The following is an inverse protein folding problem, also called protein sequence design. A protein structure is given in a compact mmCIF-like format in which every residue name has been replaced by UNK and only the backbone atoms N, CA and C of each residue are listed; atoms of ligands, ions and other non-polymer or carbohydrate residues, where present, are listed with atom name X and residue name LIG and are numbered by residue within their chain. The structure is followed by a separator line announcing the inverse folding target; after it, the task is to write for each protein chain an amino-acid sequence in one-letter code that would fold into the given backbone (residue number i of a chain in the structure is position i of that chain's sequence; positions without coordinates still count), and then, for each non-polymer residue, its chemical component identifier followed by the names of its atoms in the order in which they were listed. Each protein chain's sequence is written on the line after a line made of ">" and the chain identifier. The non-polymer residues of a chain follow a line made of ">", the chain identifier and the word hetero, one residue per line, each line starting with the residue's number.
data_IF_020017307636
#
_entry.id   IF_020017307636
#
_cell.length_a   1.000
_cell.length_b   1.000
_cell.length_c   1.000
_cell.angle_alpha   90.00
_cell.angle_beta   90.00
_cell.angle_gamma   90.00
#
_symmetry.space_group_name_H-M   'P 1'
#
loop_
_entity.id
_entity.type
_entity.pdbx_description
1 polymer ?
#
# COMPACT_ATOMS: atom_id res chain seq x y z
N UNK A 1 1.82 -22.36 -5.04
CA UNK A 1 2.40 -21.80 -5.85
C UNK A 1 3.56 -20.89 -5.07
N UNK A 2 5.11 -21.03 -5.18
CA UNK A 2 6.06 -20.35 -5.18
C UNK A 2 6.64 -19.89 -6.34
N UNK A 3 6.60 -18.31 -6.62
CA UNK A 3 7.51 -17.94 -7.74
C UNK A 3 9.02 -18.11 -7.53
N UNK A 4 9.42 -18.08 -6.03
CA UNK A 4 11.40 -18.08 -6.04
C UNK A 4 11.70 -19.50 -6.10
N UNK A 5 10.45 -20.28 -6.08
CA UNK A 5 11.51 -21.70 -6.34
C UNK A 5 10.37 -22.44 -7.17
N UNK A 6 10.07 -21.32 -8.46
CA UNK A 6 9.51 -22.05 -9.50
C UNK A 6 8.38 -23.30 -9.30
N UNK A 7 7.56 -23.43 -8.20
CA UNK A 7 6.47 -24.33 -7.59
C UNK A 7 5.62 -23.95 -8.35
N UNK A 8 4.63 -24.37 -9.32
CA UNK A 8 3.15 -23.93 -9.60
C UNK A 8 2.94 -25.84 -10.09
N UNK A 9 1.96 -26.20 -8.73
CA UNK A 9 1.39 -27.95 -8.92
C UNK A 9 1.05 -27.89 -7.39
N UNK A 10 0.88 -29.20 -7.31
CA UNK A 10 0.15 -29.66 -6.12
C UNK A 10 1.49 -30.42 -5.16
N UNK A 11 1.61 -29.35 -3.91
CA UNK A 11 2.57 -29.55 -3.05
C UNK A 11 2.31 -29.77 -1.49
N UNK A 12 2.67 -30.30 -1.02
CA UNK A 12 2.30 -29.67 0.84
C UNK A 12 3.45 -29.30 1.31
N UNK A 13 2.95 -28.14 2.30
CA UNK A 13 4.01 -27.73 3.37
C UNK A 13 3.70 -27.60 4.32
N UNK A 14 5.00 -28.48 5.05
CA UNK A 14 5.28 -28.43 6.51
C UNK A 14 5.78 -27.11 7.26
N UNK A 15 5.34 -26.78 8.50
CA UNK A 15 6.14 -25.70 9.03
C UNK A 15 6.26 -25.79 10.53
N UNK A 16 7.49 -25.84 10.83
CA UNK A 16 8.02 -25.68 11.86
C UNK A 16 8.58 -24.56 12.82
N UNK A 17 8.16 -24.10 13.74
CA UNK A 17 8.27 -23.15 14.35
C UNK A 17 8.08 -21.27 13.94
N UNK A 18 7.23 -21.81 13.77
CA UNK A 18 7.05 -20.14 12.50
C UNK A 18 7.40 -20.21 11.04
N UNK A 19 8.62 -20.97 10.95
CA UNK A 19 9.38 -21.13 9.76
C UNK A 19 8.81 -22.64 8.68
N UNK A 20 9.18 -22.03 7.54
CA UNK A 20 8.69 -23.53 6.37
C UNK A 20 9.44 -24.57 6.65
N UNK A 21 9.05 -25.49 7.18
CA UNK A 21 10.33 -26.51 7.37
C UNK A 21 10.42 -27.58 5.99
N UNK A 22 9.43 -27.60 5.23
CA UNK A 22 9.87 -28.17 3.73
C UNK A 22 8.68 -27.94 3.05
N UNK A 23 8.91 -27.87 2.01
CA UNK A 23 7.74 -28.22 0.49
C UNK A 23 8.36 -29.19 -0.16
N UNK A 24 7.17 -30.40 -0.83
CA UNK A 24 7.39 -31.79 -1.67
C UNK A 24 6.06 -31.82 -1.72
N UNK A 25 5.99 -33.07 -2.53
CA UNK A 25 4.55 -34.18 -2.62
C UNK A 25 4.94 -35.14 -1.81
N UNK A 26 3.75 -35.73 -1.04
CA UNK A 26 3.94 -36.76 0.15
C UNK A 26 4.55 -36.36 0.83
N UNK A 27 4.22 -35.49 1.68
CA UNK A 27 5.49 -35.09 3.08
C UNK A 27 5.23 -36.33 4.49
N UNK A 28 5.80 -37.00 4.47
CA UNK A 28 5.58 -37.60 5.60
C UNK A 28 6.18 -37.34 7.12
N UNK A 29 5.49 -37.43 8.15
CA UNK A 29 5.96 -37.03 9.71
C UNK A 29 4.41 -36.93 10.19
N UNK A 30 4.61 -36.80 11.63
CA UNK A 30 3.95 -36.75 12.34
C UNK A 30 3.73 -34.86 12.36
N UNK A 31 2.25 -34.56 12.73
CA UNK A 31 1.92 -32.96 12.84
C UNK A 31 1.30 -33.09 13.81
N UNK A 32 1.33 -31.69 14.37
CA UNK A 32 -0.03 -31.77 15.41
C UNK A 32 -1.31 -31.27 15.12
N UNK A 33 -1.07 -30.93 13.73
CA UNK A 33 -2.10 -30.06 12.95
C UNK A 33 -2.17 -30.49 11.46
N UNK A 34 -3.08 -31.03 11.12
CA UNK A 34 -3.26 -31.05 9.60
C UNK A 34 -4.19 -30.92 8.70
N UNK A 35 -3.96 -29.79 7.83
CA UNK A 35 -5.17 -28.73 6.96
C UNK A 35 -4.94 -29.11 5.61
N UNK A 36 -6.38 -30.17 4.76
CA UNK A 36 -6.63 -29.99 3.91
C UNK A 36 -7.07 -28.57 3.42
N UNK A 37 -6.42 -29.04 1.77
CA UNK A 37 -6.36 -27.78 1.06
C UNK A 37 -6.39 -27.71 -0.34
N UNK A 38 -7.15 -29.57 -0.83
CA UNK A 38 -7.18 -29.99 -1.91
C UNK A 38 -8.29 -28.69 -2.94
N UNK A 39 -7.58 -28.15 -3.99
CA UNK A 39 -8.69 -27.49 -4.87
C UNK A 39 -8.68 -25.87 -4.89
N UNK A 40 -8.01 -25.69 -3.46
CA UNK A 40 -7.47 -24.18 -3.19
C UNK A 40 -5.92 -23.98 -3.45
N UNK A 41 -5.67 -22.98 -4.02
CA UNK A 41 -3.99 -22.27 -4.03
C UNK A 41 -3.67 -21.55 -2.82
N UNK A 42 -1.94 -22.07 -2.50
CA UNK A 42 -1.80 -21.50 -1.27
C UNK A 42 -0.41 -20.84 -2.03
N UNK A 43 -0.24 -19.74 -1.81
CA UNK A 43 0.88 -18.99 -1.83
C UNK A 43 1.87 -17.98 -1.07
N UNK A 44 3.01 -17.91 -1.05
CA UNK A 44 3.54 -16.83 -0.14
C UNK A 44 2.74 -15.66 0.51
N UNK A 45 2.60 -15.34 1.79
CA UNK A 45 1.38 -14.42 2.09
C UNK A 45 1.82 -12.96 1.21
N UNK A 46 0.21 -12.79 1.06
CA UNK A 46 0.15 -11.00 0.22
C UNK A 46 0.63 -10.41 1.09
N UNK A 47 1.56 -9.12 0.39
CA UNK A 47 2.08 -8.03 0.97
C UNK A 47 1.88 -7.16 0.09
N UNK A 48 1.13 -6.05 0.90
CA UNK A 48 0.12 -4.76 0.23
C UNK A 48 1.15 -3.59 0.62
N UNK A 49 1.80 -3.70 -0.53
CA UNK A 49 2.69 -2.72 -0.16
C UNK A 49 2.66 -1.30 -0.21
N UNK A 50 1.20 -0.90 0.20
CA UNK A 50 0.62 0.52 -0.22
C UNK A 50 -0.62 0.39 0.31
N UNK A 51 -1.08 0.92 1.58
CA UNK A 51 -2.35 0.73 2.61
C UNK A 51 -1.84 2.18 3.28
N UNK A 52 -3.54 2.33 4.07
CA UNK A 52 -3.54 3.77 5.29
C UNK A 52 -4.23 3.03 6.21
N UNK A 53 -3.38 2.99 7.71
CA UNK A 53 -3.63 2.46 8.38
C UNK A 53 -4.85 3.42 9.47
N UNK A 54 -4.28 4.70 9.70
CA UNK A 54 -4.56 6.32 10.25
C UNK A 54 -6.13 5.89 10.74
N UNK A 55 -6.28 6.74 11.29
CA UNK A 55 -7.66 6.13 11.92
C UNK A 55 -8.29 7.87 10.87
N UNK A 56 -7.64 8.96 10.58
CA UNK A 56 -7.98 9.96 10.04
C UNK A 56 -7.94 9.34 8.51
N UNK A 57 -8.19 8.31 8.04
CA UNK A 57 -8.48 8.14 6.71
C UNK A 57 -9.44 7.38 6.79
N UNK A 58 -10.43 6.98 7.79
CA UNK A 58 -11.65 6.60 7.94
C UNK A 58 -11.87 6.03 9.11
N UNK A 59 -11.13 4.78 9.30
CA UNK A 59 -11.42 4.22 10.94
C UNK A 59 -10.07 3.29 11.07
N UNK A 60 -10.15 2.55 12.39
CA UNK A 60 -9.08 2.04 12.70
C UNK A 60 -9.15 0.37 12.28
N UNK A 61 -9.73 -0.44 11.64
CA UNK A 61 -10.15 -1.27 11.18
C UNK A 61 -9.33 -1.93 9.79
N UNK A 62 -8.61 -0.84 9.29
CA UNK A 62 -7.42 -1.27 8.29
C UNK A 62 -6.97 -2.63 8.78
N UNK A 63 -6.24 -2.67 9.77
CA UNK A 63 -5.30 -3.80 10.30
C UNK A 63 -6.51 -5.89 9.43
N UNK A 64 -7.49 -5.71 10.22
CA UNK A 64 -8.56 -6.30 9.81
C UNK A 64 -9.10 -6.04 8.87
N UNK A 65 -9.26 -5.37 8.20
CA UNK A 65 -10.10 -5.36 6.80
C UNK A 65 -8.98 -6.10 5.34
N UNK A 66 -7.89 -5.76 6.41
CA UNK A 66 -6.44 -6.32 4.83
C UNK A 66 -6.41 -7.89 5.28
N UNK A 67 -6.62 -8.33 7.07
CA UNK A 67 -6.44 -9.84 6.89
C UNK A 67 -7.72 -10.54 6.54
N UNK A 68 -8.99 -10.12 6.15
CA UNK A 68 -10.24 -10.23 5.63
C UNK A 68 -10.00 -10.54 4.27
N UNK A 69 -9.02 -9.53 3.47
CA UNK A 69 -8.27 -10.34 2.04
C UNK A 69 -7.47 -10.69 2.06
N UNK A 70 -7.14 -11.79 3.00
CA UNK A 70 -5.82 -12.43 2.59
C UNK A 70 -4.38 -12.14 3.23
N UNK A 71 -4.21 -11.01 3.04
CA UNK A 71 -3.27 -10.10 3.31
C UNK A 71 -2.26 -10.56 4.89
N UNK A 72 -1.56 -10.84 4.60
CA UNK A 72 -0.22 -11.37 5.86
C UNK A 72 0.79 -10.25 6.28
N UNK A 73 0.80 -9.15 5.34
CA UNK A 73 1.94 -7.99 5.63
C UNK A 73 1.62 -6.36 4.64
N UNK A 74 1.61 -5.65 5.70
CA UNK A 74 1.54 -4.08 4.48
C UNK A 74 2.59 -3.42 4.89
N UNK A 75 2.42 -2.14 4.04
CA UNK A 75 3.38 -0.82 4.31
C UNK A 75 2.29 0.49 4.31
N UNK A 76 2.12 0.50 5.58
CA UNK A 76 1.16 1.78 6.16
C UNK A 76 1.93 3.20 5.17
N UNK A 77 1.18 3.87 4.52
CA UNK A 77 1.82 5.14 4.12
C UNK A 77 1.34 6.02 4.18
N UNK A 78 1.46 6.59 5.37
CA UNK A 78 1.71 7.84 5.71
C UNK A 78 1.20 8.00 7.27
N UNK A 79 1.08 6.99 7.90
CA UNK A 79 0.52 7.13 9.60
C UNK A 79 -0.75 8.25 9.86
N UNK A 80 -0.64 8.66 10.86
CA UNK A 80 0.22 8.98 11.84
C UNK A 80 0.92 7.83 12.71
N UNK A 81 1.81 7.66 12.83
CA UNK A 81 2.68 6.56 13.71
C UNK A 81 2.01 5.85 15.26
N UNK A 82 1.64 7.18 15.94
CA UNK A 82 1.39 7.13 17.24
C UNK A 82 -0.25 6.48 17.20
N UNK A 83 -0.80 7.19 16.29
CA UNK A 83 -2.27 6.75 16.04
C UNK A 83 -2.51 4.85 15.39
N UNK A 84 -2.00 4.60 14.93
CA UNK A 84 -1.59 3.43 14.08
C UNK A 84 -1.21 2.72 15.06
N UNK A 85 -0.14 2.60 16.28
CA UNK A 85 0.70 2.09 17.09
C UNK A 85 -0.29 1.76 18.62
N UNK A 86 -0.75 2.79 18.67
CA UNK A 86 -2.16 3.19 19.80
C UNK A 86 -3.09 2.19 19.11
N UNK A 87 -3.53 1.87 18.15
CA UNK A 87 -5.08 1.27 17.70
C UNK A 87 -4.05 -0.34 17.50
N UNK A 88 -3.15 -0.80 17.35
CA UNK A 88 -2.86 -1.94 16.84
C UNK A 88 -3.61 -3.02 18.50
N UNK A 89 -3.30 -2.74 19.76
CA UNK A 89 -3.95 -3.90 20.87
C UNK A 89 -5.44 -4.29 21.18
N UNK A 90 -6.30 -3.23 20.03
CA UNK A 90 -7.63 -3.27 19.83
C UNK A 90 -8.22 -3.83 18.58
N UNK A 91 -7.46 -3.08 18.08
CA UNK A 91 -7.80 -3.46 16.69
C UNK A 91 -6.76 -4.30 15.01
N UNK A 92 -5.87 -4.67 16.26
CA UNK A 92 -4.78 -5.27 15.09
C UNK A 92 -5.56 -6.68 14.78
N UNK A 93 -4.54 -7.30 14.19
CA UNK A 93 -5.63 -8.61 13.48
C UNK A 93 -4.20 -9.71 13.03
N UNK A 94 -3.20 -9.37 13.66
CA UNK A 94 -1.95 -10.75 14.06
C UNK A 94 -1.08 -10.24 12.36
N UNK A 95 -1.24 -9.55 11.53
CA UNK A 95 -0.71 -9.13 10.21
C UNK A 95 0.60 -8.37 10.27
N UNK A 96 1.92 -8.40 9.70
CA UNK A 96 3.26 -7.61 9.87
C UNK A 96 2.80 -6.34 9.14
N UNK A 97 3.06 -4.89 9.62
CA UNK A 97 2.93 -3.68 9.46
C UNK A 97 4.35 -3.32 9.74
N UNK A 98 4.69 -2.50 8.20
CA UNK A 98 5.70 -1.25 8.51
C UNK A 98 4.85 0.10 8.01
N UNK A 99 5.30 0.86 8.99
CA UNK A 99 4.65 2.09 9.13
C UNK A 99 5.51 3.56 8.40
N UNK A 100 5.21 4.50 7.87
CA UNK A 100 5.80 5.55 7.61
C UNK A 100 5.45 6.45 8.05
N UNK A 101 5.75 7.42 8.34
CA UNK A 101 5.45 8.56 8.87
C UNK A 101 5.48 9.92 7.71
N UNK A 102 3.96 10.36 7.58
CA UNK A 102 4.00 11.68 6.82
C UNK A 102 4.94 12.77 7.08
N UNK A 103 5.58 13.49 6.00
CA UNK A 103 6.31 14.57 6.20
C UNK A 103 5.54 15.66 5.41
N UNK A 104 4.84 16.10 6.16
CA UNK A 104 3.69 17.20 5.20
C UNK A 104 3.49 18.61 6.12
N UNK A 105 3.44 19.80 5.50
CA UNK A 105 2.62 20.47 6.13
C UNK A 105 1.04 20.62 6.14
N UNK A 106 0.22 20.77 6.85
CA UNK A 106 0.52 21.62 8.18
C UNK A 106 0.39 20.46 9.16
N UNK A 107 0.88 19.50 9.01
CA UNK A 107 0.67 18.37 10.36
C UNK A 107 2.19 18.19 11.04
N UNK A 108 3.15 18.10 10.30
CA UNK A 108 4.63 17.48 10.75
C UNK A 108 5.53 19.24 10.52
N UNK A 109 4.80 19.47 9.33
CA UNK A 109 5.48 20.94 9.40
C UNK A 109 4.79 21.98 9.63
N UNK A 110 5.03 23.21 10.17
CA UNK A 110 4.26 24.74 9.74
C UNK A 110 3.97 25.03 8.71
N UNK A 111 5.01 24.96 8.09
CA UNK A 111 4.84 25.40 6.30
C UNK A 111 5.18 24.32 5.40
N UNK A 112 5.15 24.86 4.22
CA UNK A 112 5.79 24.70 2.94
C UNK A 112 7.33 24.29 2.63
N UNK A 113 8.08 24.89 3.53
CA UNK A 113 9.41 24.97 3.70
C UNK A 113 10.44 24.80 4.93
N UNK A 114 9.98 23.56 5.47
CA UNK A 114 10.89 23.25 6.82
C UNK A 114 12.12 23.20 6.55
N UNK A 115 13.14 23.78 7.26
CA UNK A 115 14.56 23.69 7.82
C UNK A 115 14.84 22.39 7.38
N UNK A 116 16.43 21.95 7.16
CA UNK A 116 17.10 20.74 7.07
C UNK A 116 16.68 20.16 8.59
N UNK A 117 16.91 21.25 9.97
CA UNK A 117 17.18 20.75 11.00
C UNK A 117 16.00 20.33 11.28
N UNK A 118 14.63 20.38 10.92
CA UNK A 118 13.37 20.54 11.17
C UNK A 118 12.98 18.96 10.60
N UNK A 119 13.41 18.86 9.69
CA UNK A 119 13.39 17.32 8.92
C UNK A 119 14.27 16.44 9.59
N UNK A 120 15.50 16.32 9.52
CA UNK A 120 16.34 15.27 10.69
C UNK A 120 15.56 15.33 11.75
N UNK A 121 15.12 16.56 12.81
CA UNK A 121 14.31 15.76 13.84
C UNK A 121 12.88 15.20 13.67
N UNK A 122 12.48 15.25 12.78
CA UNK A 122 11.33 14.23 12.25
C UNK A 122 11.70 13.26 11.86
N UNK A 123 12.64 12.88 11.41
CA UNK A 123 13.10 11.42 10.67
C UNK A 123 13.54 10.84 11.70
N UNK A 124 14.48 10.96 13.05
CA UNK A 124 14.95 10.86 13.81
C UNK A 124 14.10 10.40 15.00
N UNK A 125 12.87 11.72 14.95
CA UNK A 125 12.19 11.08 16.08
C UNK A 125 11.52 9.14 15.38
N UNK A 126 10.95 9.49 14.31
CA UNK A 126 9.72 8.72 13.54
C UNK A 126 10.43 7.29 13.45
N UNK A 127 12.02 7.23 13.28
CA UNK A 127 12.84 5.71 13.49
C UNK A 127 12.85 5.72 14.48
N UNK A 128 13.22 5.82 15.63
CA UNK A 128 13.83 5.72 17.34
C UNK A 128 11.90 5.56 17.57
N UNK A 129 10.69 6.19 17.52
CA UNK A 129 9.28 5.88 17.78
C UNK A 129 8.76 4.33 17.01
N UNK A 130 9.54 3.79 15.46
CA UNK A 130 9.49 2.49 15.24
C UNK A 130 8.82 3.08 13.81
N UNK A 131 8.95 3.77 13.19
CA UNK A 131 8.54 3.94 11.77
C UNK A 131 9.95 3.28 11.05
N UNK A 132 9.40 2.86 10.02
CA UNK A 132 10.27 2.49 8.74
C UNK A 132 11.19 3.46 8.33
N UNK A 133 10.42 4.71 7.65
CA UNK A 133 10.91 5.82 7.30
C UNK A 133 9.77 6.82 7.31
N UNK A 134 9.92 7.70 5.94
CA UNK A 134 9.02 8.63 5.76
C UNK A 134 8.43 8.79 4.43
N UNK A 135 7.02 9.36 4.62
CA UNK A 135 6.26 9.37 3.46
C UNK A 135 6.38 10.77 2.79
N UNK A 136 6.55 11.46 1.69
CA UNK A 136 5.81 12.93 1.02
C UNK A 136 4.64 13.12 0.73
N UNK A 137 3.40 13.68 1.03
CA UNK A 137 2.10 13.24 0.54
C UNK A 137 2.00 14.79 -0.43
N UNK A 138 2.73 14.65 -1.66
CA UNK A 138 3.50 15.81 -2.50
C UNK A 138 1.66 16.06 -3.28
N UNK A 139 1.22 15.35 -3.52
CA UNK A 139 -0.34 15.40 -3.96
C UNK A 139 -1.37 15.76 -4.00
N UNK A 140 -1.42 15.92 -2.24
CA UNK A 140 -2.46 16.55 -1.34
C UNK A 140 -1.99 17.58 -0.36
N UNK A 141 -0.72 17.65 -0.09
CA UNK A 141 0.05 19.00 0.61
C UNK A 141 0.86 19.13 0.15
N UNK A 142 1.38 19.53 -0.85
CA UNK A 142 2.71 19.73 -1.44
C UNK A 142 3.66 20.84 -1.07
N UNK A 143 5.07 19.82 -1.15
CA UNK A 143 6.20 21.15 -1.09
C UNK A 143 6.25 21.67 -1.70
N UNK A 144 7.98 22.41 -1.65
CA UNK A 144 8.25 22.96 -2.80
C UNK A 144 9.50 22.53 -3.23
N UNK A 145 9.58 21.84 -4.37
CA UNK A 145 10.71 21.20 -5.51
C UNK A 145 11.79 20.51 -4.72
N UNK A 146 12.20 22.04 -4.39
CA UNK A 146 13.93 21.94 -3.67
C UNK A 146 13.77 21.01 -2.25
N UNK A 147 12.57 21.57 -1.41
CA UNK A 147 12.23 20.95 -0.52
C UNK A 147 11.60 19.63 -0.19
N UNK A 148 11.48 19.14 -1.11
CA UNK A 148 10.92 17.51 -1.62
C UNK A 148 12.41 16.74 -1.76
N UNK A 149 13.45 17.14 -2.81
CA UNK A 149 14.99 16.88 -2.75
C UNK A 149 15.47 16.60 -1.76
N UNK A 150 15.17 17.91 -0.90
CA UNK A 150 16.39 17.87 0.36
C UNK A 150 16.06 16.95 1.66
N UNK A 151 14.41 16.38 1.20
CA UNK A 151 13.65 16.06 2.51
C UNK A 151 13.89 14.76 1.92
N UNK A 152 14.28 14.10 0.38
CA UNK A 152 14.44 12.62 0.50
C UNK A 152 16.20 12.15 0.46
N UNK A 153 16.84 13.14 0.26
CA UNK A 153 18.59 13.43 0.00
C UNK A 153 18.32 13.14 2.30
N UNK A 154 17.75 13.96 2.87
CA UNK A 154 18.22 14.20 4.14
C UNK A 154 17.26 12.59 4.82
N UNK A 155 16.43 11.88 4.19
CA UNK A 155 16.07 10.67 5.11
C UNK A 155 16.60 9.77 4.60
N UNK A 156 17.63 9.78 3.42
CA UNK A 156 18.58 8.58 2.56
C UNK A 156 19.41 8.47 3.61
N UNK A 157 20.20 9.63 3.89
CA UNK A 157 21.34 9.57 4.94
C UNK A 157 20.98 9.24 6.19
N UNK A 158 19.98 9.27 6.76
CA UNK A 158 19.25 8.66 8.11
C UNK A 158 18.91 7.02 8.06
N UNK A 159 19.55 6.62 6.62
CA UNK A 159 19.20 5.14 6.04
C UNK A 159 17.44 4.87 6.54
N UNK A 160 16.38 6.12 6.24
CA UNK A 160 15.36 5.88 6.30
C UNK A 160 14.73 5.88 5.18
N UNK A 161 13.55 4.85 5.00
CA UNK A 161 12.61 4.29 3.75
C UNK A 161 11.95 5.24 3.32
N UNK A 162 12.19 6.19 2.08
CA UNK A 162 11.26 7.31 1.60
C UNK A 162 10.19 6.48 0.44
N UNK A 163 9.17 6.90 0.27
CA UNK A 163 8.04 6.85 -0.33
C UNK A 163 7.89 7.98 -0.65
N UNK A 164 6.86 8.36 -2.12
CA UNK A 164 6.41 10.15 -2.48
C UNK A 164 5.14 9.50 -3.17
N UNK A 165 4.49 10.11 -2.75
CA UNK A 165 3.29 10.60 -3.67
C UNK A 165 3.45 11.78 -4.48
N UNK A 166 3.96 11.98 -5.54
CA UNK A 166 4.35 12.74 -6.14
C UNK A 166 3.20 14.24 -6.52
N UNK A 167 4.50 15.21 -6.51
CA UNK A 167 3.68 16.68 -6.88
C UNK A 167 4.56 17.02 -5.68
N UNK A 168 4.75 18.70 -6.18
CA UNK A 168 4.48 19.57 -5.63
C UNK A 168 3.84 20.86 -5.59
N UNK A 169 4.44 22.29 -5.02
CA UNK A 169 3.76 23.32 -5.45
C UNK A 169 3.53 23.98 -6.97
N UNK A 170 4.53 23.16 -7.82
CA UNK A 170 4.52 23.59 -9.28
C UNK A 170 4.21 22.84 -9.96
N UNK A 171 4.35 21.54 -10.10
CA UNK A 171 3.42 20.07 -10.81
C UNK A 171 2.02 19.11 -9.75
N UNK A 172 1.46 18.81 -10.00
CA UNK A 172 0.33 18.50 -9.16
C UNK A 172 0.65 16.89 -9.37
N UNK A 173 -0.61 15.64 -8.66
CA UNK A 173 -0.28 14.54 -9.11
C UNK A 173 -0.85 14.11 -10.21
N UNK A 174 -0.22 14.21 -11.15
CA UNK A 174 -0.15 13.82 -12.38
C UNK A 174 1.21 13.50 -13.31
N UNK A 175 1.36 13.04 -14.80
CA UNK A 175 2.78 12.48 -15.55
C UNK A 175 3.78 13.71 -15.45
N UNK A 176 3.77 15.05 -15.38
CA UNK A 176 4.64 16.08 -14.84
C UNK A 176 5.05 16.32 -13.53
N UNK A 177 4.06 15.63 -12.53
CA UNK A 177 4.87 15.21 -11.52
C UNK A 177 5.38 14.39 -11.14
N UNK A 178 5.02 13.33 -11.73
CA UNK A 178 5.94 12.30 -11.84
C UNK A 178 6.62 12.32 -12.17
N UNK A 179 7.17 12.76 -13.78
CA UNK A 179 8.46 13.21 -14.19
C UNK A 179 9.65 13.84 -13.23
N UNK A 180 9.11 15.27 -12.43
CA UNK A 180 9.57 15.75 -11.76
C UNK A 180 10.14 14.98 -10.18
N UNK A 181 9.11 14.31 -9.76
CA UNK A 181 9.80 13.47 -8.84
C UNK A 181 11.45 12.55 -9.05
N UNK A 182 10.53 11.79 -10.57
CA UNK A 182 11.88 10.96 -10.67
C UNK A 182 13.28 11.45 -10.63
N UNK A 183 13.22 13.37 -11.31
CA UNK A 183 14.44 14.23 -11.75
C UNK A 183 14.92 14.32 -10.46
N UNK A 184 13.99 14.80 -9.21
CA UNK A 184 14.74 14.92 -7.87
C UNK A 184 15.16 13.64 -7.32
N UNK A 185 14.74 12.85 -7.34
CA UNK A 185 15.31 11.70 -6.89
C UNK A 185 16.88 11.36 -7.75
N UNK A 186 17.43 12.14 -8.56
CA UNK A 186 18.74 12.32 -8.82
C UNK A 186 19.56 11.37 -9.06
N UNK A 187 19.18 9.83 -9.27
CA UNK A 187 19.49 8.38 -9.00
C UNK A 187 18.98 7.83 -7.68
N UNK A 188 18.81 8.57 -6.64
CA UNK A 188 18.89 8.03 -4.96
C UNK A 188 17.59 6.58 -5.20
N UNK A 189 17.60 6.08 -4.25
CA UNK A 189 16.33 4.86 -4.11
C UNK A 189 15.18 5.79 -3.81
N UNK A 190 14.25 5.17 -4.32
CA UNK A 190 12.74 5.92 -4.49
C UNK A 190 11.71 5.08 -4.07
N UNK A 191 10.47 5.14 -3.43
CA UNK A 191 9.26 4.27 -3.50
C UNK A 191 8.66 5.53 -4.08
N UNK A 192 8.42 5.72 -5.50
CA UNK A 192 7.62 6.12 -6.13
C UNK A 192 5.63 5.62 -6.00
N UNK A 193 4.88 5.99 -5.41
CA UNK A 193 3.54 5.53 -4.85
C UNK A 193 3.11 5.92 -5.99
N UNK A 194 1.74 4.45 -6.34
CA UNK A 194 0.29 3.96 -7.37
C UNK A 194 0.86 4.72 -8.46
N UNK A 195 1.66 4.87 -9.06
CA UNK A 195 1.83 5.08 -10.35
C UNK A 195 0.71 5.07 -11.56
N UNK A 196 -0.27 4.43 -11.51
CA UNK A 196 -1.51 4.51 -12.50
C UNK A 196 -1.69 5.79 -11.59
N UNK A 197 -1.93 6.35 -10.44
CA UNK A 197 -2.59 7.90 -10.14
C UNK A 197 -1.86 9.14 -10.95
N UNK A 198 -0.91 8.85 -11.73
CA UNK A 198 -0.34 9.50 -12.80
C UNK A 198 -0.47 9.68 -14.58
N UNK A 199 -1.28 8.55 -14.76
CA UNK A 199 -2.12 8.41 -15.77
C UNK A 199 -3.31 8.55 -15.89
N UNK A 200 -4.03 9.86 -15.70
CA UNK A 200 -5.21 9.23 -15.41
C UNK A 200 -6.05 10.22 -16.39
N UNK A 201 -4.86 10.73 -17.38
CA UNK A 201 -5.53 11.61 -19.06
C UNK A 201 -5.74 13.26 -18.03
N UNK A 202 -5.11 13.47 -17.41
CA UNK A 202 -5.02 15.09 -16.61
C UNK A 202 -4.09 16.04 -17.45
N UNK A 203 -3.09 14.88 -17.93
CA UNK A 203 -2.40 16.49 -18.78
C UNK A 203 -2.58 16.37 -20.35
N UNK A 204 -2.76 14.75 -20.64
CA UNK A 204 -2.66 14.13 -22.18
C UNK A 204 -3.43 13.00 -22.49
N UNK A 205 -4.12 12.33 -23.18
CA UNK A 205 -4.52 11.18 -22.77
C UNK A 205 -4.06 10.09 -22.04
N UNK A 206 -4.32 9.01 -21.48
CA UNK A 206 -4.27 8.22 -20.93
C UNK A 206 -3.57 7.12 -20.91
N UNK A 207 -3.91 6.56 -22.50
CA UNK A 207 -2.45 5.78 -23.01
C UNK A 207 -1.05 6.39 -23.19
N UNK A 208 -1.29 7.64 -23.20
CA UNK A 208 0.00 8.07 -23.95
C UNK A 208 0.84 8.54 -22.45
N UNK A 209 0.35 9.35 -21.65
CA UNK A 209 0.04 9.45 -20.04
C UNK A 209 0.51 7.94 -19.46
N UNK A 210 0.58 7.05 -20.00
CA UNK A 210 0.52 5.65 -19.25
C UNK A 210 2.38 5.14 -20.20
N UNK A 211 2.27 5.29 -21.56
CA UNK A 211 3.85 5.22 -21.68
C UNK A 211 5.03 5.84 -21.42
N UNK A 212 4.39 6.80 -21.39
CA UNK A 212 5.40 8.27 -20.52
C UNK A 212 6.02 7.77 -19.24
N UNK A 213 4.76 7.17 -18.42
CA UNK A 213 5.12 6.67 -16.99
C UNK A 213 6.27 5.14 -17.26
N UNK A 214 5.95 4.57 -17.70
CA UNK A 214 6.81 3.28 -18.46
C UNK A 214 7.87 3.51 -19.02
N UNK A 215 8.00 4.34 -19.97
CA UNK A 215 10.04 4.83 -20.73
C UNK A 215 10.36 5.28 -19.48
N UNK A 216 10.08 6.49 -18.55
CA UNK A 216 10.17 7.00 -17.26
C UNK A 216 10.79 5.47 -16.05
N UNK A 217 10.03 4.88 -16.08
CA UNK A 217 10.18 3.83 -15.02
C UNK A 217 11.23 2.69 -16.03
N UNK A 218 11.38 2.65 -16.91
CA UNK A 218 12.69 1.76 -17.77
C UNK A 218 13.89 2.54 -17.73
N UNK A 219 14.11 3.80 -17.72
CA UNK A 219 15.32 4.52 -17.85
C UNK A 219 15.77 5.33 -16.42
N UNK A 220 15.28 4.72 -15.41
CA UNK A 220 15.65 4.97 -14.17
C UNK A 220 15.30 3.67 -13.34
N UNK A 221 16.15 3.05 -13.07
CA UNK A 221 15.78 1.50 -12.75
C UNK A 221 15.99 2.13 -10.74
N UNK A 222 17.06 3.08 -10.29
CA UNK A 222 16.29 3.48 -8.87
C UNK A 222 15.11 3.41 -8.63
N UNK A 223 14.43 3.85 -9.12
CA UNK A 223 12.87 4.08 -9.37
C UNK A 223 12.55 2.54 -8.38
N UNK A 224 12.07 2.56 -7.71
CA UNK A 224 10.80 1.06 -7.27
C UNK A 224 9.48 1.95 -6.96
N UNK A 225 8.40 0.95 -7.52
CA UNK A 225 7.27 1.73 -7.52
C UNK A 225 5.97 0.32 -7.23
N UNK A 226 4.79 0.75 -7.13
CA UNK A 226 3.60 0.55 -7.26
C UNK A 226 2.55 0.55 -8.08
N UNK A 227 1.59 -0.24 -8.14
CA UNK A 227 -0.04 0.79 -8.82
C UNK A 227 -0.95 -0.51 -8.72
N UNK A 228 -1.83 0.50 -7.92
CA UNK A 228 -3.17 -0.34 -7.59
C UNK A 228 -4.38 -0.55 -8.48
N UNK A 229 -5.12 -1.20 -8.44
CA UNK A 229 -6.30 -2.43 -9.71
C UNK A 229 -7.48 -1.52 -9.11
N UNK A 230 -7.71 -0.97 -8.20
CA UNK A 230 -9.12 -0.68 -7.71
C UNK A 230 -9.52 0.62 -8.92
N UNK A 231 -10.48 1.04 -9.22
CA UNK A 231 -11.36 2.05 -9.98
C UNK A 231 -11.31 3.38 -9.15
N UNK A 232 -11.78 2.80 -7.93
CA UNK A 232 -11.90 3.93 -6.77
C UNK A 232 -9.58 4.82 -6.25
N UNK A 233 -10.30 5.86 -5.72
CA UNK A 233 -8.91 6.48 -5.02
C UNK A 233 -9.38 6.49 -3.30
N UNK A 234 -8.61 7.41 -2.94
CA UNK A 234 -8.67 7.26 -1.91
C UNK A 234 -8.57 9.09 -1.46
N UNK A 235 -9.36 9.97 -0.55
CA UNK A 235 -8.79 10.91 -0.36
C UNK A 235 -9.78 11.40 0.76
N UNK A 236 -9.71 13.62 1.24
CA UNK A 236 -10.59 13.67 1.85
C UNK A 236 -11.70 14.64 1.59
N UNK A 237 -12.65 14.45 2.20
CA UNK A 237 -13.65 15.64 1.70
C UNK A 237 -13.64 16.48 2.20
N UNK A 238 -13.09 16.93 3.50
CA UNK A 238 -12.64 18.19 4.45
C UNK A 238 -13.03 19.40 3.55
N UNK A 239 -13.61 20.56 4.02
CA UNK A 239 -13.44 21.42 3.84
C UNK A 239 -12.95 23.12 4.46
N UNK A 240 -12.36 23.87 4.45
CA UNK A 240 -12.14 24.96 5.06
C UNK A 240 -13.64 25.68 5.26
N UNK A 241 -13.21 26.73 6.48
CA UNK A 241 -15.01 27.08 6.88
C UNK A 241 -15.28 28.20 6.00
N UNK A 242 -14.45 28.20 4.60
CA UNK A 242 -14.77 29.87 3.69
C UNK A 242 -15.51 28.70 2.47
N UNK A 243 -15.46 27.31 2.40
CA UNK A 243 -16.10 26.07 1.90
C UNK A 243 -14.73 25.45 0.49
N UNK A 244 -13.87 26.05 0.81
CA UNK A 244 -12.50 26.03 -0.07
C UNK A 244 -12.41 24.55 0.68
N UNK A 245 -12.02 23.57 -0.58
CA UNK A 245 -11.37 22.20 -0.31
C UNK A 245 -10.02 21.70 -0.03
N UNK A 246 -9.82 21.35 0.93
CA UNK A 246 -8.62 21.06 1.70
C UNK A 246 -7.60 20.60 0.65
N UNK A 247 -7.87 18.86 0.49
CA UNK A 247 -7.05 18.24 -0.50
C UNK A 247 -7.00 18.95 -2.03
N UNK A 248 -5.88 19.03 -2.73
CA UNK A 248 -5.66 19.19 -4.04
C UNK A 248 -6.64 18.00 -4.71
N UNK A 249 -6.38 16.75 -4.07
CA UNK A 249 -7.13 15.04 -5.08
C UNK A 249 -8.34 15.32 -5.31
N UNK A 250 -9.24 16.08 -3.90
CA UNK A 250 -10.50 16.32 -4.15
C UNK A 250 -10.83 17.34 -5.14
N UNK A 251 -9.99 18.23 -5.30
CA UNK A 251 -10.60 19.53 -6.18
C UNK A 251 -10.49 19.15 -7.56
N UNK A 252 -9.20 18.29 -7.68
CA UNK A 252 -9.25 17.66 -9.29
C UNK A 252 -9.81 16.22 -9.22
N UNK A 253 -10.28 15.67 -8.45
CA UNK A 253 -11.46 14.70 -8.83
C UNK A 253 -12.89 15.31 -9.16
N UNK A 254 -13.20 16.19 -8.65
CA UNK A 254 -14.28 17.09 -8.21
C UNK A 254 -14.36 18.04 -10.21
N UNK A 255 -13.36 18.20 -10.51
CA UNK A 255 -13.02 19.17 -11.47
C UNK A 255 -12.70 17.87 -12.92
N UNK A 256 -12.72 16.94 -12.69
CA UNK A 256 -12.59 16.06 -13.81
C UNK A 256 -14.40 15.82 -13.65
N UNK A 257 -15.05 15.68 -13.05
CA UNK A 257 -16.46 15.66 -13.35
C UNK A 257 -17.24 16.53 -13.33
N UNK A 258 -16.52 17.79 -13.75
CA UNK A 258 -17.45 18.76 -13.69
C UNK A 258 -17.72 20.15 -12.81
N UNK A 259 -17.41 19.24 -11.82
CA UNK A 259 -17.95 20.07 -10.37
C UNK A 259 -16.99 20.96 -9.88
N UNK A 260 -17.52 22.57 -9.26
CA UNK A 260 -16.64 23.11 -8.12
C UNK A 260 -15.77 22.62 -7.43
N UNK A 261 -14.50 23.28 -7.02
CA UNK A 261 -13.22 22.68 -6.24
C UNK A 261 -13.83 23.27 -4.81
N UNK A 262 -15.41 23.38 -4.13
CA UNK A 262 -15.50 23.29 -3.22
C UNK A 262 -16.50 22.94 -2.60
N UNK A 263 -17.10 22.92 -1.52
CA UNK A 263 -17.95 22.31 -0.57
C UNK A 263 -19.82 22.02 -1.65
N UNK A 264 -19.80 22.93 -2.59
CA UNK A 264 -21.02 22.72 -3.20
C UNK A 264 -20.68 21.47 -4.56
N UNK A 265 -19.57 21.96 -4.72
CA UNK A 265 -19.35 21.01 -5.63
C UNK A 265 -19.45 19.15 -4.99
N UNK A 266 -18.99 19.13 -3.69
CA UNK A 266 -18.89 17.80 -2.97
C UNK A 266 -20.06 17.43 -2.53
N UNK A 267 -21.25 17.99 -2.58
CA UNK A 267 -22.34 17.92 -2.37
C UNK A 267 -23.10 17.18 -3.30
N UNK A 268 -22.88 18.26 -4.39
CA UNK A 268 -23.34 17.99 -5.52
C UNK A 268 -22.85 16.61 -6.60
N UNK A 269 -21.45 16.23 -6.05
CA UNK A 269 -20.87 15.14 -6.55
C UNK A 269 -21.07 13.62 -6.19
N UNK A 270 -21.37 14.16 -4.59
CA UNK A 270 -22.06 13.36 -3.76
C UNK A 270 -23.97 12.36 -4.29
N UNK A 271 -24.34 13.24 -4.27
CA UNK A 271 -26.53 13.54 -4.96
C UNK A 271 -25.52 12.68 -6.27
N UNK A 272 -24.87 12.85 -6.96
CA UNK A 272 -24.68 12.28 -8.20
C UNK A 272 -24.04 11.23 -8.56
N UNK A 273 -23.88 10.46 -7.02
CA UNK A 273 -23.05 9.01 -7.05
C UNK A 273 -21.58 9.16 -7.67
N UNK A 274 -20.91 10.25 -7.78
CA UNK A 274 -19.91 10.27 -8.31
C UNK A 274 -18.52 10.34 -7.07
N UNK A 275 -18.84 11.19 -5.81
CA UNK A 275 -17.94 10.57 -4.47
C UNK A 275 -18.94 9.49 -3.97
N UNK A 276 -17.89 9.35 -3.36
CA UNK A 276 -18.45 8.39 -1.71
C UNK A 276 -17.76 8.80 -0.49
N UNK A 277 -18.36 8.90 0.64
CA UNK A 277 -18.00 9.03 1.92
C UNK A 277 -17.31 7.50 2.25
N UNK A 278 -16.54 7.52 2.89
CA UNK A 278 -15.89 6.94 4.12
C UNK A 278 -16.53 6.33 5.00
N UNK A 279 -17.32 5.20 5.60
CA UNK A 279 -18.17 5.07 7.14
C UNK A 279 -17.62 4.02 7.77
N UNK A 280 -18.05 3.76 9.11
CA UNK A 280 -17.84 2.71 9.89
C UNK A 280 -19.25 1.90 9.72
N UNK A 281 -19.20 0.86 9.28
CA UNK A 281 -20.58 0.04 8.85
C UNK A 281 -20.46 -1.03 10.10
N UNK A 282 -19.95 -1.25 11.56
CA UNK A 282 -20.01 -1.78 12.30
C UNK A 282 -18.49 -3.09 12.52
N UNK A 283 -17.74 -2.26 12.34
CA UNK A 283 -16.24 -3.32 12.40
C UNK A 283 -15.65 -3.40 11.36
N UNK A 284 -15.84 -2.65 9.97
CA UNK A 284 -15.12 -2.17 8.97
C UNK A 284 -15.58 -1.16 8.26
N UNK A 285 -14.72 -0.63 7.43
CA UNK A 285 -15.14 0.54 6.76
C UNK A 285 -15.90 0.46 5.61
N UNK A 286 -17.17 1.13 5.17
CA UNK A 286 -17.04 0.92 3.89
C UNK A 286 -17.79 1.79 3.23
N UNK A 287 -18.26 2.46 1.82
CA UNK A 287 -18.36 3.93 1.12
C UNK A 287 -20.16 3.96 0.75
N UNK A 288 -20.64 5.22 0.79
CA UNK A 288 -22.18 5.10 0.82
C UNK A 288 -21.83 6.57 -0.11
N UNK A 289 -23.06 6.95 -1.04
CA UNK A 289 -23.04 8.14 -1.37
C UNK A 289 -24.53 8.36 -1.83
N UNK A 290 -24.80 9.50 -2.44
CA UNK A 290 -26.55 9.77 -2.69
C UNK A 290 -26.37 10.79 -1.25
N UNK A 291 -28.20 10.94 -0.79
CA UNK A 291 -28.28 11.58 0.37
C UNK A 291 -27.87 11.44 1.55
N UNK A 292 -27.79 9.95 1.88
CA UNK A 292 -27.23 9.55 3.21
C UNK A 292 -25.97 9.79 2.95
N UNK A 293 -25.20 9.82 2.45
CA UNK A 293 -23.49 10.59 2.28
C UNK A 293 -23.22 11.83 2.62
N UNK A 294 -24.33 12.39 1.91
CA UNK A 294 -24.84 14.40 2.15
C UNK A 294 -24.90 14.35 3.33
N UNK A 295 -25.88 13.70 4.15
CA UNK A 295 -26.16 14.16 5.67
C UNK A 295 -25.02 14.03 6.60
N UNK A 296 -24.17 12.79 6.14
CA UNK A 296 -23.54 12.30 7.12
C UNK A 296 -22.40 12.78 7.19
N UNK A 297 -21.40 13.49 5.82
CA UNK A 297 -20.65 14.51 5.53
C UNK A 297 -21.24 15.84 6.02
N UNK A 298 -22.20 16.23 6.05
CA UNK A 298 -22.19 17.61 6.64
C UNK A 298 -21.91 17.44 8.52
N UNK A 299 -23.27 16.26 8.76
CA UNK A 299 -22.74 15.98 10.35
C UNK A 299 -21.67 16.00 10.94
N UNK A 300 -20.67 15.64 10.24
CA UNK A 300 -19.28 15.48 10.77
C UNK A 300 -18.11 17.02 10.58
N UNK A 301 -19.15 17.88 10.21
CA UNK A 301 -18.51 19.10 9.71
C UNK A 301 -17.66 18.90 8.65
N UNK A 302 -17.75 18.08 7.61
CA UNK A 302 -17.38 17.41 6.24
C UNK A 302 -15.52 16.93 6.59
N UNK A 303 -15.48 17.00 7.65
CA UNK A 303 -14.00 16.03 8.04
C UNK A 303 -14.00 14.47 8.05
N UNK A 304 -14.17 14.09 6.72
CA UNK A 304 -14.54 12.60 6.44
C UNK A 304 -13.43 12.25 5.39
N UNK A 305 -12.90 10.78 5.44
CA UNK A 305 -12.54 10.18 4.30
C UNK A 305 -13.47 10.14 2.97
N UNK A 306 -13.05 10.43 1.68
CA UNK A 306 -13.76 10.03 0.91
C UNK A 306 -13.07 9.29 -0.48
N UNK A 307 -13.59 8.85 -1.43
CA UNK A 307 -13.46 8.44 -2.54
C UNK A 307 -14.48 8.95 -4.31
N UNK A 308 -13.62 8.61 -5.23
CA UNK A 308 -13.67 8.85 -6.02
C UNK A 308 -13.85 7.95 -7.45
N UNK A 309 -14.67 7.70 -7.96
CA UNK A 309 -14.19 6.85 -9.53
C UNK A 309 -13.40 7.29 -10.19
N UNK A 310 -12.12 7.50 -10.55
CA UNK A 310 -11.25 7.94 -10.97
C UNK A 310 -9.93 7.37 -12.14
N UNK A 311 -9.96 6.21 -11.47
CA UNK A 311 -8.73 5.46 -12.23
C UNK A 311 -9.39 4.56 -13.46
N UNK A 312 -9.05 5.20 -14.36
CA UNK A 312 -8.84 4.30 -16.12
C UNK A 312 -8.34 3.35 -16.06
N UNK A 313 -9.54 2.35 -16.95
CA UNK A 313 -8.71 0.72 -17.43
C UNK A 313 -7.38 0.95 -17.85
N UNK A 314 -6.57 1.52 -18.57
CA UNK A 314 -6.10 1.22 -19.25
C UNK A 314 -4.50 1.32 -18.32
N UNK A 315 -4.03 2.44 -17.58
CA UNK A 315 -3.03 2.48 -16.91
C UNK A 315 -2.94 1.29 -16.05
N UNK A 316 -4.42 1.14 -15.36
CA UNK A 316 -4.46 -0.68 -14.31
C UNK A 316 -3.74 -1.71 -14.67
N UNK A 317 -4.72 -2.35 -16.43
CA UNK A 317 -3.87 -3.10 -16.49
C UNK A 317 -2.66 -2.86 -17.54
N UNK A 318 -1.95 -2.06 -17.86
CA UNK A 318 -0.55 -2.47 -18.81
C UNK A 318 0.12 -1.49 -17.58
N UNK A 319 0.11 -1.47 -16.48
CA UNK A 319 0.97 -1.32 -15.36
C UNK A 319 1.36 -2.40 -14.77
N UNK A 320 0.18 -3.17 -14.62
CA UNK A 320 0.39 -4.73 -14.13
C UNK A 320 1.51 -5.70 -14.89
N UNK A 321 1.36 -5.21 -16.20
CA UNK A 321 1.99 -6.86 -16.60
C UNK A 321 3.34 -6.15 -17.76
N UNK A 322 3.45 -4.40 -17.64
CA UNK A 322 4.86 -4.38 -18.51
C UNK A 322 6.24 -4.68 -18.06
N UNK A 323 7.16 -5.02 -18.67
CA UNK A 323 8.51 -5.98 -18.28
C UNK A 323 9.29 -5.14 -18.99
N UNK A 324 10.59 -5.22 -18.19
CA UNK A 324 11.85 -4.91 -19.02
C UNK A 324 12.48 -5.80 -19.78
N UNK A 325 13.35 -5.34 -20.57
CA UNK A 325 14.38 -6.27 -21.53
C UNK A 325 14.86 -7.75 -20.99
N UNK A 326 15.07 -7.35 -19.57
CA UNK A 326 15.47 -8.73 -18.71
C UNK A 326 14.70 -9.03 -17.96
N UNK A 327 13.40 -9.57 -18.44
CA UNK A 327 12.28 -10.05 -18.16
C UNK A 327 11.38 -9.60 -16.28
N UNK A 328 12.12 -8.28 -15.80
CA UNK A 328 11.50 -7.73 -14.36
C UNK A 328 10.65 -6.94 -14.77
N UNK A 329 10.00 -6.75 -13.81
CA UNK A 329 8.66 -6.20 -13.99
C UNK A 329 9.04 -4.39 -13.86
N UNK A 330 8.70 -3.30 -14.83
CA UNK A 330 8.65 -2.26 -14.92
C UNK A 330 7.99 -1.66 -13.60
N UNK A 331 6.63 -1.73 -13.60
CA UNK A 331 6.01 -1.38 -11.96
C UNK A 331 5.98 -3.23 -11.28
N UNK A 332 7.05 -2.54 -9.66
CA UNK A 332 7.54 -3.86 -8.95
C UNK A 332 6.09 -4.66 -8.68
N UNK A 333 5.18 -4.25 -7.81
CA UNK A 333 4.09 -4.89 -7.33
C UNK A 333 2.62 -4.19 -7.43
N UNK A 334 1.94 -4.94 -7.35
CA UNK A 334 0.34 -4.52 -7.16
C UNK A 334 0.30 -4.28 -5.76
N UNK A 335 -0.36 -3.16 -5.50
CA UNK A 335 -1.27 -3.06 -4.05
C UNK A 335 -2.49 -2.45 -4.06
N UNK A 336 -3.29 -1.52 -3.21
CA UNK A 336 -4.74 -1.24 -2.88
C UNK A 336 -4.78 0.24 -3.06
N UNK A 337 -3.67 1.07 -2.30
CA UNK A 337 -4.04 1.81 -1.64
C UNK A 337 -5.10 2.18 -1.09
N UNK A 338 -5.45 0.80 0.22
CA UNK A 338 -6.32 0.58 0.56
C UNK A 338 -6.33 0.30 2.33
N UNK A 339 -6.52 -0.14 2.68
CA UNK A 339 -6.10 -0.52 4.32
C UNK A 339 -7.88 0.06 5.28
N UNK A 340 -7.79 1.03 5.44
CA UNK A 340 -9.02 1.28 6.20
C UNK A 340 -10.07 2.19 5.52
N UNK A 341 -9.37 2.29 3.81
CA UNK A 341 -10.12 2.85 2.81
C UNK A 341 -10.73 1.54 2.01
N UNK A 342 -11.65 1.39 1.77
CA UNK A 342 -12.43 -0.38 1.23
C UNK A 342 -12.16 -0.04 -0.25
N UNK A 343 -10.95 -0.44 -0.38
CA UNK A 343 -10.61 -0.53 -1.69
C UNK A 343 -9.41 -2.39 -1.89
N UNK A 344 -9.65 -2.66 -0.76
CA UNK A 344 -8.61 -3.83 -0.25
C UNK A 344 -8.86 -5.16 -1.64
N UNK A 345 -8.48 -4.81 -2.35
CA UNK A 345 -8.86 -6.04 -3.99
C UNK A 345 -7.95 -6.03 -4.37
N UNK A 346 -6.91 -6.59 -3.90
CA UNK A 346 -5.37 -7.19 -4.59
C UNK A 346 -5.93 -8.41 -5.07
N UNK A 347 -6.39 -9.59 -4.22
CA UNK A 347 -6.79 -10.96 -4.32
C UNK A 347 -8.12 -10.94 -5.59
N UNK A 348 -9.18 -10.26 -5.29
CA UNK A 348 -10.54 -10.55 -6.14
C UNK A 348 -10.10 -9.64 -7.68
N UNK A 349 -9.65 -8.68 -8.29
CA UNK A 349 -9.03 -8.09 -9.07
C UNK A 349 -8.08 -8.18 -9.72
N UNK A 350 -6.69 -8.53 -8.74
CA UNK A 350 -5.94 -9.53 -9.17
C UNK A 350 -5.57 -11.12 -9.85
N UNK A 351 -6.53 -11.74 -9.08
CA UNK A 351 -7.04 -12.60 -10.03
C UNK A 351 -7.71 -12.87 -10.75
N UNK A 352 -8.42 -11.39 -11.35
CA UNK A 352 -9.20 -11.11 -12.77
C UNK A 352 -8.27 -10.87 -13.69
N UNK A 353 -6.99 -10.46 -13.15
CA UNK A 353 -5.66 -10.29 -14.59
C UNK A 353 -5.55 -10.98 -14.94
N UNK A 354 -5.50 -12.62 -13.81
CA UNK A 354 -4.86 -13.96 -14.14
C UNK A 354 -5.98 -14.56 -14.88
N UNK A 355 -7.06 -14.31 -14.45
CA UNK A 355 -8.25 -14.83 -15.60
C UNK A 355 -8.80 -14.58 -17.26
N UNK A 356 -7.86 -13.23 -17.35
CA UNK A 356 -7.90 -12.60 -18.20
C UNK A 356 -6.49 -12.59 -19.34
N UNK A 357 -5.93 -13.78 -18.74
CA UNK A 357 -3.92 -13.74 -19.21
C UNK A 357 -3.53 -12.39 -19.53
N UNK A 358 -4.02 -11.16 -18.56
CA UNK A 358 -2.78 -10.38 -18.48
C UNK A 358 -1.40 -10.71 -17.47
N UNK A 359 -2.14 -11.65 -16.57
CA UNK A 359 -0.55 -11.83 -15.82
C UNK A 359 -0.72 -13.78 -15.35
N UNK A 360 -0.09 -14.71 -16.00
CA UNK A 360 0.26 -15.70 -15.26
C UNK A 360 -0.34 -15.56 -13.67
N UNK A 361 -0.31 -16.79 -13.05
CA UNK A 361 -0.21 -17.07 -11.50
C UNK A 361 0.83 -16.83 -10.77
N UNK A 362 1.95 -17.70 -11.17
CA UNK A 362 3.30 -17.07 -10.92
C UNK A 362 3.93 -15.34 -11.14
N UNK A 363 3.24 -14.67 -11.94
CA UNK A 363 3.66 -13.79 -11.91
C UNK A 363 2.58 -12.74 -10.73
N UNK A 364 1.33 -13.12 -11.12
CA UNK A 364 0.76 -12.83 -9.86
C UNK A 364 0.76 -12.95 -8.36
N UNK A 365 1.60 -14.32 -7.62
CA UNK A 365 2.10 -14.17 -6.74
C UNK A 365 3.43 -13.55 -6.85
N UNK A 366 4.42 -13.22 -7.59
CA UNK A 366 5.79 -12.40 -7.96
C UNK A 366 5.40 -10.95 -7.27
N UNK A 367 4.11 -10.54 -8.21
CA UNK A 367 3.57 -9.04 -7.90
C UNK A 367 3.22 -8.87 -6.67
N UNK A 368 2.33 -9.56 -6.00
CA UNK A 368 1.80 -9.32 -4.49
C UNK A 368 2.61 -10.31 -3.30
N UNK A 369 3.49 -11.09 -3.36
CA UNK A 369 4.41 -11.22 -2.28
C UNK A 369 6.08 -11.42 -2.65
N UNK A 370 6.50 -11.66 -3.74
CA UNK A 370 7.79 -11.50 -3.42
C UNK A 370 8.51 -10.54 -3.93
N UNK A 371 8.08 -9.38 -4.97
CA UNK A 371 8.60 -8.41 -5.40
C UNK A 371 8.68 -7.49 -4.15
N UNK A 372 7.04 -7.14 -3.67
CA UNK A 372 6.84 -6.47 -2.05
C UNK A 372 7.72 -6.85 -1.02
N UNK A 373 7.83 -8.01 -0.97
CA UNK A 373 8.96 -8.36 0.62
C UNK A 373 10.53 -7.78 -0.02
N UNK A 374 10.82 -7.85 -1.18
CA UNK A 374 11.73 -7.34 -1.84
C UNK A 374 12.29 -5.79 -1.74
N UNK A 375 11.24 -4.92 -1.92
CA UNK A 375 10.85 -3.56 -2.06
C UNK A 375 10.61 -3.21 -0.30
N UNK A 376 10.58 -4.12 0.61
CA UNK A 376 10.53 -4.09 2.00
C UNK A 376 11.70 -4.05 2.17
N UNK A 377 12.88 -4.96 2.01
CA UNK A 377 14.18 -5.95 2.36
C UNK A 377 13.55 -6.69 3.15
N UNK A 378 12.18 -7.90 3.29
CA UNK A 378 12.18 -8.44 3.90
C UNK A 378 12.41 -10.32 3.11
N UNK A 379 14.14 -10.15 3.57
CA UNK A 379 14.25 -11.36 2.79
C UNK A 379 13.70 -12.87 2.90
N UNK A 380 13.52 -12.94 4.31
CA UNK A 380 12.88 -14.28 4.43
C UNK A 380 11.37 -14.65 4.26
N UNK A 381 10.55 -13.57 3.30
CA UNK A 381 8.46 -13.45 2.86
C UNK A 381 8.88 -13.44 1.34
N UNK A 382 7.83 -13.06 1.21
CA UNK A 382 7.61 -13.19 -0.23
C UNK A 382 7.66 -14.96 -1.04
N UNK A 383 8.54 -15.40 -0.13
CA UNK A 383 8.67 -17.26 -0.83
C UNK A 383 8.47 -18.15 0.42
N UNK A 384 8.56 -19.25 -0.03
CA UNK A 384 8.34 -20.22 0.74
C UNK A 384 9.34 -21.63 0.45
N UNK A 385 10.54 -20.97 0.47
CA UNK A 385 12.01 -21.90 0.70
C UNK A 385 11.69 -22.30 2.07
N UNK A 386 12.69 -23.58 2.37
CA UNK A 386 12.71 -24.07 3.89
C UNK A 386 13.85 -22.81 4.77
N UNK A 387 13.42 -22.89 5.72
CA UNK A 387 13.56 -21.93 6.50
C UNK A 387 12.98 -19.74 6.20
N UNK A 388 12.15 -20.28 5.38
CA UNK A 388 11.20 -18.78 5.42
C UNK A 388 10.52 -18.85 6.43
N UNK A 389 9.61 -17.13 6.61
CA UNK A 389 8.42 -17.19 7.49
C UNK A 389 7.74 -17.82 6.62
N UNK A 390 6.67 -18.54 7.44
CA UNK A 390 5.82 -19.34 7.36
C UNK A 390 4.11 -18.10 6.87
N UNK A 391 4.51 -17.04 6.62
CA UNK A 391 3.62 -16.62 5.81
C UNK A 391 3.03 -16.70 4.32
N UNK A 392 1.57 -17.39 4.42
CA UNK A 392 0.83 -17.65 3.99
C UNK A 392 -0.28 -17.23 3.29
N UNK A 393 -1.28 -17.35 1.89
CA UNK A 393 -2.27 -16.60 1.78
C UNK A 393 -3.00 -17.82 0.89
N UNK A 394 -3.99 -18.57 1.21
CA UNK A 394 -4.71 -19.58 0.58
C UNK A 394 -6.21 -19.48 0.07
N UNK A 395 -6.50 -18.90 -0.83
CA UNK A 395 -7.36 -18.59 -1.65
C UNK A 395 -8.35 -20.02 -3.09
N UNK A 396 -9.29 -19.53 -2.93
CA UNK A 396 -10.38 -20.08 -3.85
C UNK A 396 -9.90 -19.67 -5.03
N UNK A 397 -9.33 -19.94 -6.15
CA UNK A 397 -9.07 -19.19 -7.36
C UNK A 397 -10.68 -19.12 -8.40
N UNK A 398 -12.12 -19.80 -8.40
CA UNK A 398 -13.23 -19.84 -9.04
C UNK A 398 -13.45 -18.65 -8.32
N UNK A 399 -13.35 -18.55 -6.82
CA UNK A 399 -14.66 -17.46 -6.22
C UNK A 399 -13.17 -15.97 -6.02
N UNK A 400 -12.43 -15.88 -6.41
CA UNK A 400 -11.46 -15.19 -6.35
C UNK A 400 -11.37 -14.75 -4.65
N UNK A 401 -11.68 -15.77 -3.55
CA UNK A 401 -12.27 -15.70 -1.80
C UNK A 401 -10.84 -15.87 -1.16
N UNK A 402 -9.90 -15.26 0.18
CA UNK A 402 -9.46 -15.59 1.20
C UNK A 402 -10.21 -16.44 1.64
N UNK A 403 -9.50 -17.83 1.93
CA UNK A 403 -9.85 -19.26 2.87
C UNK A 403 -9.34 -19.16 4.08
N UNK A 404 -8.02 -18.67 3.76
CA UNK A 404 -7.10 -18.87 5.00
C UNK A 404 -5.50 -17.60 4.79
N UNK A 405 -5.51 -17.19 5.95
CA UNK A 405 -3.54 -16.62 5.71
C UNK A 405 -2.70 -17.15 7.38
N UNK A 406 -1.99 -17.47 7.29
CA UNK A 406 -1.18 -17.51 8.23
C UNK A 406 -0.09 -16.34 8.44
N UNK A 407 0.67 -15.99 9.25
CA UNK A 407 1.72 -15.18 9.60
C UNK A 407 2.40 -15.86 10.44
N UNK A 408 3.85 -16.70 10.14
CA UNK A 408 5.12 -17.28 11.31
C UNK A 408 4.01 -18.68 11.70
N UNK A 409 3.69 -18.94 10.76
CA UNK A 409 2.58 -20.44 10.97
C UNK A 409 1.25 -20.05 11.53
N UNK A 410 1.14 -19.01 12.43
CA UNK A 410 0.05 -18.48 12.91
C UNK A 410 -1.68 -18.48 12.22
N UNK A 411 -2.76 -18.87 12.63
CA UNK A 411 -4.00 -18.49 11.49
C UNK A 411 -4.26 -17.26 11.99
N UNK A 412 -4.17 -16.63 11.06
CA UNK A 412 -4.50 -15.00 10.64
C UNK A 412 -6.32 -14.86 10.46
N UNK A 413 -6.40 -15.19 9.14
CA UNK A 413 -7.80 -15.55 8.53
C UNK A 413 -8.09 -16.76 8.38
N UNK A 414 -9.65 -17.37 9.25
CA UNK A 414 -9.54 -19.07 9.10
C UNK A 414 -11.15 -18.91 9.09
N UNK A 415 -11.13 -19.63 7.75
CA UNK A 415 -12.95 -20.14 7.43
C UNK A 415 -13.81 -18.58 7.42
N UNK A 416 -13.12 -17.49 6.89
CA UNK A 416 -13.77 -16.34 6.18
C UNK A 416 -13.62 -15.24 7.89
N UNK A 417 -13.21 -15.80 8.61
CA UNK A 417 -12.95 -14.94 10.22
C UNK A 417 -11.15 -14.63 10.55
N UNK A 418 -11.31 -13.38 10.93
CA UNK A 418 -9.59 -12.71 11.28
C UNK A 418 -10.05 -13.23 12.82
N UNK A 419 -9.04 -13.96 13.25
CA UNK A 419 -8.81 -15.04 14.51
C UNK A 419 -7.69 -14.41 14.98
N UNK A 420 -7.20 -13.78 14.69
CA UNK A 420 -5.52 -13.52 15.21
C UNK A 420 -5.53 -11.98 15.70
N UNK A 421 -4.60 -11.44 16.67
CA UNK A 421 -4.79 -10.11 17.24
C UNK A 421 -3.23 -9.19 17.11
N UNK A 422 -3.52 -7.83 17.58
CA UNK A 422 -2.31 -7.22 17.82
C UNK A 422 -1.61 -7.72 16.36
N UNK A 423 -0.06 -7.18 16.02
CA UNK A 423 0.45 -7.25 15.00
C UNK A 423 2.08 -6.89 14.76
N UNK A 424 3.10 -7.95 14.18
CA UNK A 424 4.13 -7.41 14.15
C UNK A 424 4.95 -6.27 13.05
N UNK A 425 5.66 -5.29 13.80
CA UNK A 425 6.25 -4.17 13.17
C UNK A 425 7.46 -4.40 13.02
N UNK A 426 7.08 -4.04 11.21
CA UNK A 426 8.84 -3.80 10.75
C UNK A 426 9.31 -2.54 10.84
N UNK A 427 10.23 -2.44 11.49
CA UNK A 427 11.07 -1.05 11.94
C UNK A 427 12.59 -1.59 11.59
N UNK A 428 13.79 -0.04 11.13
CA UNK A 428 14.58 -0.08 11.44
C UNK A 428 15.13 -1.03 13.28
N UNK A 429 16.38 -0.77 12.94
CA UNK A 429 17.47 -0.93 14.38
C UNK A 429 17.01 0.34 15.46
N UNK A 430 16.79 1.21 14.94
CA UNK A 430 16.22 2.51 16.06
C UNK A 430 15.26 2.08 16.80
N UNK A 431 14.02 1.82 16.05
CA UNK A 431 12.56 1.54 16.24
C UNK A 431 12.56 0.40 17.34
N UNK A 432 13.09 -0.85 17.50
CA UNK A 432 13.32 -1.96 17.87
C UNK A 432 12.90 -2.08 19.42
N UNK A 433 13.00 -1.15 20.05
CA UNK A 433 13.21 -1.09 21.67
C UNK A 433 11.76 -0.46 21.81
N UNK A 434 11.14 0.75 20.60
CA UNK A 434 10.31 1.50 21.18
C UNK A 434 9.17 0.58 20.63
N UNK A 435 8.87 -0.05 20.10
CA UNK A 435 8.15 -1.20 19.70
C UNK A 435 8.29 -2.60 20.89
N UNK A 436 8.99 -3.32 21.31
CA UNK A 436 8.86 -4.08 22.10
C UNK A 436 8.67 -3.47 23.56
N UNK A 437 8.85 -1.98 23.90
CA UNK A 437 8.10 -1.08 24.94
C UNK A 437 7.02 -1.42 24.31
N UNK A 438 6.02 -1.49 23.72
CA UNK A 438 4.77 -1.14 23.45
C UNK A 438 4.16 -2.98 23.62
N UNK A 439 4.94 -3.74 23.95
CA UNK A 439 4.44 -5.11 23.82
C UNK A 439 4.27 -6.04 22.83
N UNK A 440 4.84 -5.21 21.52
CA UNK A 440 4.59 -5.92 20.13
C UNK A 440 6.08 -6.44 19.84
N UNK A 441 5.76 -7.20 19.14
CA UNK A 441 7.02 -8.25 18.14
C UNK A 441 7.65 -7.44 17.11
N UNK A 442 9.25 -6.81 16.75
CA UNK A 442 9.60 -6.33 15.87
C UNK A 442 10.10 -7.27 14.85
N UNK A 443 10.11 -6.96 13.68
CA UNK A 443 11.14 -7.51 12.55
C UNK A 443 12.07 -6.71 11.81
N UNK A 444 13.24 -6.76 11.88
CA UNK A 444 13.78 -5.35 11.82
C UNK A 444 15.00 -5.49 10.44
N UNK A 445 14.75 -4.53 9.56
CA UNK A 445 15.20 -4.34 8.15
C UNK A 445 16.02 -3.24 8.12
N UNK A 446 16.78 -3.28 7.08
CA UNK A 446 17.72 -1.82 6.66
C UNK A 446 16.96 -1.45 5.00
N UNK A 447 16.78 -0.18 5.35
CA UNK A 447 15.91 0.44 4.16
C UNK A 447 16.98 0.84 3.44
N UNK A 448 18.57 1.27 3.70
CA UNK A 448 19.38 1.68 3.21
C UNK A 448 20.41 0.70 2.18
N UNK A 449 19.76 -0.69 1.99
CA UNK A 449 20.29 -1.58 1.24
C UNK A 449 19.64 -1.76 0.01
N UNK A 450 19.78 -1.90 -0.81
CA UNK A 450 19.92 -1.80 -2.43
C UNK A 450 18.34 -2.62 -2.45
N UNK A 451 17.21 -2.16 -3.43
CA UNK A 451 16.32 -2.86 -3.68
C UNK A 451 16.81 -4.06 -4.88
N UNK A 452 16.58 -5.53 -4.56
CA UNK A 452 16.80 -6.69 -5.63
C UNK A 452 15.54 -6.61 -6.30
N UNK A 453 15.32 -6.41 -7.82
CA UNK A 453 14.57 -6.67 -8.56
C UNK A 453 14.46 -8.34 -9.21
N UNK A 454 13.72 -8.96 -8.77
CA UNK A 454 13.55 -9.95 -9.49
C UNK A 454 13.67 -10.29 -10.59
N UNK A 455 14.51 -11.00 -11.59
CA UNK A 455 14.57 -10.91 -13.26
C UNK A 455 13.36 -12.07 -13.76
N UNK A 456 13.24 -12.56 -14.76
CA UNK A 456 12.55 -13.33 -15.18
C UNK A 456 12.30 -14.61 -14.66
N UNK A 457 10.91 -15.14 -14.49
CA UNK A 457 11.00 -16.26 -13.11
C UNK A 457 11.17 -17.49 -14.47
#
# INVERSE_FOLDING_TARGET
>A
MDPLNHVNGIADVAVTDGKIAAVGRELTGEAKETVDLTGLVLQPGIIDSHVHLGSMWGSPYGPRMLAMKGVTTCLDMAGPLDDILNNVPEYGAGINMAILQFASPPFTFKNDHPTKTEMVELIDKSLDDGALGVKLLGGHYPLKPEVSSLLIKTALERRAYVAWHAGTSEHGSNIEGMKEAVEMADGYPLHLAHINAYCRGAVRPELEETLQAIDLLKKNPNIFCESYISPKNGTRLTCFPDGKIQSKVTGNCLRRFGFTEDADGVRKALLAGKAFVVYDAGGYSDLMTGEEALKRWEAAGTDVGGSFNVNPPIPRIMLAEVKRDDGSFVVDAISTDGGCIPRNVILSQGLSLVKLDVLTLTEFAQKTSLNPARMLRLKNKGHLSVGADADMTVYDYATQEPKASFVAGRKVLWDGKVVAKGATVICTERGQKAIQARGMKAIVVDPGKQVERVKAL
#
